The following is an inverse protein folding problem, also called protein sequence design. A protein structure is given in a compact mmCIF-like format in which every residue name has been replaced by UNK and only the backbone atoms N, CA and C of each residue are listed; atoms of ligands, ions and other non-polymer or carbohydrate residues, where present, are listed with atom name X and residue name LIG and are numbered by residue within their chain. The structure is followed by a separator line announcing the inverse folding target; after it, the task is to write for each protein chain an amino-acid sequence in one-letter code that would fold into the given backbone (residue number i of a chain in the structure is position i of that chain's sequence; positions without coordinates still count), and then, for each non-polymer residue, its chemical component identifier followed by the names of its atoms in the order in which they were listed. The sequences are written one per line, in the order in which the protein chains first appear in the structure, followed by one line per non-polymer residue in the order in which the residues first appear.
data_IF_191003487762
#
_entry.id   IF_191003487762
#
_cell.length_a   1.000
_cell.length_b   1.000
_cell.length_c   1.000
_cell.angle_alpha   90.00
_cell.angle_beta   90.00
_cell.angle_gamma   90.00
#
_symmetry.space_group_name_H-M   'P 1'
#
loop_
_entity.id
_entity.type
_entity.pdbx_description
1 polymer ?
#
# COMPACT_ATOMS: atom_id res chain seq x y z
N UNK A 1 -34.02 59.07 -13.37
CA UNK A 1 -33.68 57.93 -14.35
C UNK A 1 -32.42 57.40 -13.53
N UNK A 2 -32.28 56.60 -12.67
CA UNK A 2 -30.75 56.14 -12.09
C UNK A 2 -30.79 54.65 -12.50
N UNK A 3 -30.01 54.47 -13.28
CA UNK A 3 -29.95 52.52 -13.69
C UNK A 3 -29.05 51.94 -11.98
N UNK A 4 -29.51 50.86 -11.61
CA UNK A 4 -29.15 50.64 -10.57
C UNK A 4 -28.20 49.06 -11.26
N UNK A 5 -26.53 49.15 -11.23
CA UNK A 5 -26.14 47.88 -11.44
C UNK A 5 -26.20 47.16 -10.51
N UNK A 6 -27.24 45.65 -10.67
CA UNK A 6 -26.96 44.60 -9.78
C UNK A 6 -25.75 43.98 -10.43
N UNK A 7 -24.67 43.88 -9.65
CA UNK A 7 -23.70 43.09 -9.19
C UNK A 7 -23.70 41.78 -8.55
N UNK A 8 -24.01 40.70 -9.65
CA UNK A 8 -24.13 39.64 -9.09
C UNK A 8 -22.48 39.15 -8.72
N UNK A 9 -22.05 38.79 -7.14
CA UNK A 9 -21.58 38.39 -6.80
C UNK A 9 -21.54 36.74 -6.99
N UNK A 10 -20.69 36.33 -7.73
CA UNK A 10 -20.71 34.33 -8.39
C UNK A 10 -20.21 33.93 -6.70
N UNK A 11 -20.58 33.66 -5.80
CA UNK A 11 -20.00 32.73 -4.78
C UNK A 11 -19.78 31.49 -5.28
N UNK A 12 -17.91 31.21 -5.93
CA UNK A 12 -17.78 30.02 -5.98
C UNK A 12 -17.79 29.29 -4.53
N UNK A 13 -18.85 28.50 -4.11
CA UNK A 13 -18.58 27.39 -3.23
C UNK A 13 -17.67 26.61 -3.26
N UNK A 14 -16.51 26.46 -3.66
CA UNK A 14 -15.38 25.43 -3.34
C UNK A 14 -15.39 24.73 -2.37
N UNK A 15 -16.40 24.11 -2.17
CA UNK A 15 -16.30 22.89 -1.21
C UNK A 15 -15.26 22.07 -1.29
N UNK A 16 -14.33 22.24 -0.81
CA UNK A 16 -13.13 21.36 -0.42
C UNK A 16 -13.49 20.12 0.68
N UNK A 17 -14.27 19.09 -0.24
CA UNK A 17 -14.56 17.91 0.26
C UNK A 17 -13.67 17.38 1.18
N UNK A 18 -14.51 17.16 2.26
CA UNK A 18 -13.49 16.95 4.01
C UNK A 18 -13.08 15.63 3.79
N UNK A 19 -11.46 15.44 3.37
CA UNK A 19 -11.03 14.11 3.68
C UNK A 19 -11.00 13.54 4.77
N UNK A 20 -11.36 12.58 5.04
CA UNK A 20 -11.45 11.74 6.54
C UNK A 20 -10.63 10.45 6.41
N UNK A 21 -10.00 10.74 7.21
CA UNK A 21 -9.17 9.47 7.31
C UNK A 21 -9.91 8.20 8.12
N UNK A 22 -9.59 7.13 7.40
CA UNK A 22 -10.49 6.01 8.09
C UNK A 22 -9.72 4.98 8.84
N UNK A 23 -8.16 5.02 8.46
CA UNK A 23 -7.25 3.79 9.01
C UNK A 23 -5.63 5.24 8.53
N UNK A 24 -4.62 4.83 10.12
CA UNK A 24 -3.24 5.35 9.52
C UNK A 24 -2.28 4.20 10.33
N UNK A 25 -1.29 4.13 10.36
CA UNK A 25 -0.01 3.84 11.11
C UNK A 25 0.98 3.17 10.19
N UNK A 26 2.00 2.50 10.26
CA UNK A 26 3.11 2.25 9.72
C UNK A 26 3.19 1.35 8.60
N UNK A 27 4.08 1.70 7.53
CA UNK A 27 4.06 1.02 5.97
C UNK A 27 5.36 0.57 5.99
N UNK A 28 5.62 -0.61 5.41
CA UNK A 28 7.17 -1.20 5.73
C UNK A 28 7.04 -1.98 3.97
N UNK A 29 8.51 -1.95 3.35
CA UNK A 29 8.55 -2.64 1.87
C UNK A 29 9.95 -3.25 2.28
N UNK A 30 9.55 -4.91 1.52
CA UNK A 30 10.30 -5.77 1.73
C UNK A 30 10.41 -6.04 0.02
N UNK A 31 11.55 -6.80 -0.31
CA UNK A 31 11.95 -7.57 -1.31
C UNK A 31 12.37 -8.85 -1.14
N UNK A 32 11.62 -9.95 -1.85
CA UNK A 32 13.01 -11.20 -1.73
C UNK A 32 13.38 -11.51 -2.67
N UNK A 33 14.53 -11.75 -2.92
CA UNK A 33 15.09 -12.09 -4.17
C UNK A 33 14.97 -13.31 -5.26
N UNK A 34 15.40 -13.59 -6.17
CA UNK A 34 14.93 -14.80 -7.13
C UNK A 34 16.04 -15.88 -6.01
N UNK A 35 15.43 -17.13 -6.30
CA UNK A 35 16.38 -18.50 -5.39
C UNK A 35 17.81 -18.49 -6.16
N UNK A 36 18.73 -18.57 -5.15
CA UNK A 36 20.05 -18.98 -5.47
C UNK A 36 20.99 -17.26 -6.20
N UNK A 37 19.94 -15.93 -6.26
CA UNK A 37 20.68 -14.84 -6.38
C UNK A 37 21.77 -14.71 -5.34
N UNK A 38 22.97 -14.40 -5.77
CA UNK A 38 24.46 -14.26 -4.87
C UNK A 38 24.07 -12.57 -4.69
N UNK A 39 23.71 -11.71 -5.65
CA UNK A 39 23.24 -10.72 -6.04
C UNK A 39 22.06 -10.01 -6.67
N UNK A 40 21.35 -9.08 -6.27
CA UNK A 40 20.25 -8.29 -6.69
C UNK A 40 20.29 -6.79 -7.11
N UNK A 41 20.71 -7.02 -8.44
CA UNK A 41 20.96 -5.90 -9.34
C UNK A 41 20.13 -5.10 -9.99
N UNK A 42 18.46 -5.76 -10.20
CA UNK A 42 17.62 -5.13 -11.05
C UNK A 42 16.11 -5.53 -10.43
N UNK A 43 15.50 -5.27 -10.80
CA UNK A 43 13.67 -5.88 -10.66
C UNK A 43 13.73 -7.09 -10.96
N UNK A 44 14.50 -7.47 -11.96
CA UNK A 44 14.65 -8.81 -12.43
C UNK A 44 15.08 -10.11 -11.93
N UNK A 45 15.94 -9.51 -11.01
CA UNK A 45 16.50 -10.49 -9.95
C UNK A 45 15.25 -10.81 -8.39
N UNK A 46 14.20 -9.90 -8.54
CA UNK A 46 13.70 -9.97 -7.24
C UNK A 46 12.52 -11.13 -8.08
N UNK A 47 12.12 -11.75 -6.60
CA UNK A 47 11.20 -13.33 -6.88
C UNK A 47 9.81 -12.93 -6.25
N UNK A 48 9.54 -11.69 -5.29
CA UNK A 48 8.60 -11.03 -4.79
C UNK A 48 8.78 -9.47 -4.22
N UNK A 49 7.74 -8.93 -4.65
CA UNK A 49 8.07 -7.80 -3.55
C UNK A 49 6.59 -7.72 -2.60
N UNK A 50 6.83 -7.12 -1.30
CA UNK A 50 6.29 -6.97 0.14
C UNK A 50 5.39 -5.57 0.25
N UNK A 51 4.29 -5.09 0.18
CA UNK A 51 3.85 -4.24 0.94
C UNK A 51 3.30 -4.32 2.52
N UNK A 52 3.50 -4.25 3.75
CA UNK A 52 3.30 -4.37 4.79
C UNK A 52 2.39 -3.11 5.51
N UNK A 53 1.11 -3.33 5.98
CA UNK A 53 1.05 -2.04 6.75
C UNK A 53 0.46 -2.59 8.22
N UNK A 54 0.86 -1.68 8.82
CA UNK A 54 0.35 -2.10 10.48
C UNK A 54 -0.23 -1.02 10.66
N UNK A 55 -1.87 -1.18 11.14
CA UNK A 55 -2.75 0.31 11.79
C UNK A 55 -2.13 0.57 13.01
N UNK A 56 -2.47 1.52 13.35
CA UNK A 56 -2.44 1.85 15.12
C UNK A 56 -3.43 0.94 15.65
N UNK A 57 -2.93 0.78 16.84
CA UNK A 57 -4.05 0.08 18.09
C UNK A 57 -5.60 1.14 18.25
N UNK A 58 -6.24 0.77 18.08
CA UNK A 58 -7.68 1.43 18.70
C UNK A 58 -7.95 0.88 19.36
N UNK A 59 -8.54 1.05 21.30
CA UNK A 59 -9.08 0.57 22.16
C UNK A 59 -8.29 -0.99 22.19
N UNK A 60 -7.45 -0.75 22.65
CA UNK A 60 -6.70 -2.21 23.05
C UNK A 60 -6.59 -3.41 22.75
N UNK A 61 -7.13 -3.55 20.93
CA UNK A 61 -6.84 -4.46 20.24
C UNK A 61 -5.52 -4.86 19.80
N UNK A 62 -5.15 -6.23 19.97
CA UNK A 62 -3.80 -6.07 19.27
C UNK A 62 -3.29 -5.49 18.01
N UNK A 63 -2.19 -5.06 17.96
CA UNK A 63 -2.14 -4.64 16.23
C UNK A 63 -1.81 -6.06 15.23
N UNK A 64 -2.51 -5.54 14.12
CA UNK A 64 -2.34 -6.50 12.48
C UNK A 64 -2.00 -5.87 12.03
N UNK A 65 -1.24 -6.92 11.61
CA UNK A 65 -0.07 -6.77 10.42
C UNK A 65 -0.65 -7.23 8.98
N UNK A 66 -0.62 -6.31 7.75
CA UNK A 66 -1.31 -7.01 6.84
C UNK A 66 -0.11 -7.53 5.70
N UNK A 67 0.33 -8.80 5.50
CA UNK A 67 1.39 -8.24 4.22
C UNK A 67 0.81 -8.72 2.95
N UNK A 68 0.96 -7.54 1.85
CA UNK A 68 0.57 -7.50 0.39
C UNK A 68 1.77 -8.59 -0.72
N UNK A 69 0.90 -9.21 -1.61
CA UNK A 69 2.28 -9.50 -2.03
C UNK A 69 1.49 -8.91 -3.94
N UNK A 70 2.38 -8.03 -4.21
CA UNK A 70 2.51 -6.91 -4.91
C UNK A 70 3.01 -7.77 -6.51
N UNK A 71 2.16 -7.52 -7.69
CA UNK A 71 1.92 -8.83 -8.56
C UNK A 71 2.77 -8.36 -9.51
N UNK A 72 3.39 -7.22 -9.74
CA UNK A 72 4.50 -6.77 -10.69
C UNK A 72 5.62 -6.82 -10.31
N UNK A 73 5.91 -6.50 -9.18
CA UNK A 73 7.43 -6.38 -7.95
C UNK A 73 7.46 -5.06 -7.87
N UNK A 74 6.66 -3.83 -8.34
CA UNK A 74 6.86 -2.89 -8.37
C UNK A 74 5.38 -2.04 -7.71
N UNK A 75 5.31 -0.67 -7.43
CA UNK A 75 4.03 0.07 -6.72
C UNK A 75 3.89 0.64 -8.23
N UNK A 76 2.52 0.93 -8.47
CA UNK A 76 2.12 1.76 -9.95
C UNK A 76 2.61 3.70 -10.12
N UNK A 77 3.32 3.63 -10.78
CA UNK A 77 4.08 5.16 -11.48
C UNK A 77 3.01 6.35 -11.05
N UNK A 78 2.84 6.77 -10.11
CA UNK A 78 2.08 8.09 -9.87
C UNK A 78 2.82 9.28 -10.44
N UNK A 79 1.48 9.85 -11.60
CA UNK A 79 1.76 10.56 -12.61
C UNK A 79 0.74 11.83 -12.78
N UNK A 80 1.06 12.89 -13.27
CA UNK A 80 0.02 13.85 -13.20
C UNK A 80 -0.64 13.87 -14.09
N UNK A 81 -1.01 13.17 -15.21
CA UNK A 81 -2.08 12.98 -15.62
C UNK A 81 -3.01 11.37 -15.99
N UNK A 82 -4.08 11.57 -16.23
CA UNK A 82 -5.02 10.20 -15.78
C UNK A 82 -4.28 8.82 -16.20
N UNK A 83 -5.21 8.07 -14.98
CA UNK A 83 -4.38 6.60 -15.10
C UNK A 83 -5.04 5.72 -16.01
N UNK A 84 -4.37 5.02 -16.99
CA UNK A 84 -4.18 4.03 -18.15
C UNK A 84 -4.72 2.80 -17.00
N UNK A 85 -5.80 2.00 -17.75
CA UNK A 85 -5.87 0.63 -17.34
C UNK A 85 -4.33 -0.17 -17.15
N UNK A 86 -3.64 0.37 -17.99
CA UNK A 86 -2.50 -0.59 -18.00
C UNK A 86 -1.02 -0.35 -16.13
N UNK A 87 -2.32 0.91 -15.93
CA UNK A 87 -1.14 1.29 -14.57
C UNK A 87 -1.96 0.74 -13.26
N UNK A 88 -2.70 0.04 -13.43
CA UNK A 88 -3.56 -1.15 -12.68
C UNK A 88 -2.67 -2.06 -12.21
N UNK A 89 -2.38 -2.33 -10.64
CA UNK A 89 -1.44 -2.97 -10.17
C UNK A 89 -2.29 -3.85 -9.01
N UNK A 90 -2.48 -5.19 -9.48
CA UNK A 90 -2.71 -6.38 -8.36
C UNK A 90 -2.11 -6.59 -7.16
N UNK A 91 -2.36 -6.97 -5.57
CA UNK A 91 -2.06 -7.57 -4.88
C UNK A 91 -3.02 -8.30 -4.47
N UNK A 92 -2.23 -8.94 -3.41
CA UNK A 92 -2.96 -9.69 -3.03
C UNK A 92 -2.24 -9.91 -1.08
N UNK A 93 -3.37 -10.12 -0.87
CA UNK A 93 -3.34 -9.91 1.52
C UNK A 93 -2.65 -11.52 1.46
N UNK A 94 -1.42 -11.82 1.35
CA UNK A 94 -0.56 -13.52 1.42
C UNK A 94 -0.98 -13.61 3.11
N UNK A 95 -0.75 -12.47 3.91
CA UNK A 95 -0.64 -13.32 5.24
C UNK A 95 -1.45 -12.16 6.19
N UNK A 96 -2.34 -12.28 7.31
CA UNK A 96 -2.41 -11.31 8.19
C UNK A 96 -2.21 -12.33 9.72
N UNK A 97 -1.29 -11.58 10.56
CA UNK A 97 -0.59 -11.50 11.24
C UNK A 97 -0.85 -10.91 12.33
N UNK A 98 -0.80 -11.67 13.68
CA UNK A 98 -1.55 -10.30 14.72
C UNK A 98 -0.23 -10.49 15.97
N UNK A 99 1.19 -11.36 15.85
CA UNK A 99 2.16 -11.61 16.44
C UNK A 99 3.69 -11.24 15.40
N UNK A 100 3.92 -10.36 15.51
CA UNK A 100 5.18 -9.83 14.56
C UNK A 100 6.05 -10.74 14.38
N UNK A 101 6.64 -11.85 15.39
CA UNK A 101 7.46 -12.89 15.39
C UNK A 101 6.99 -13.86 14.10
N UNK A 102 5.67 -14.07 13.92
CA UNK A 102 5.18 -14.70 13.01
C UNK A 102 5.02 -13.79 11.54
N UNK A 103 4.71 -12.85 11.48
CA UNK A 103 5.03 -11.82 10.18
C UNK A 103 6.88 -12.21 9.62
N UNK A 104 7.05 -11.78 10.87
CA UNK A 104 9.01 -12.00 10.54
C UNK A 104 9.50 -13.51 10.41
N UNK A 105 9.02 -14.39 10.39
CA UNK A 105 9.37 -16.40 10.34
C UNK A 105 8.77 -16.21 8.87
N UNK A 106 7.45 -15.55 8.56
CA UNK A 106 7.35 -15.72 7.03
C UNK A 106 8.40 -14.88 5.87
N UNK A 107 8.53 -13.28 6.79
CA UNK A 107 9.47 -13.14 5.90
C UNK A 107 11.09 -13.74 5.87
N UNK A 108 11.54 -14.35 6.70
CA UNK A 108 12.67 -15.02 6.82
C UNK A 108 12.69 -16.44 5.98
N UNK A 109 11.17 -16.89 6.39
CA UNK A 109 11.28 -18.17 5.57
C UNK A 109 11.37 -18.03 4.06
N UNK A 110 12.50 -18.88 3.87
CA UNK A 110 12.15 -19.44 2.80
C UNK A 110 13.08 -21.22 3.52
N UNK A 111 12.16 -21.93 3.04
CA UNK A 111 12.60 -23.39 3.35
C UNK A 111 13.51 -24.13 2.97
N UNK A 112 14.77 -23.38 2.35
CA UNK A 112 15.73 -23.86 1.49
C UNK A 112 17.19 -22.65 1.98
N UNK A 113 17.54 -21.32 1.86
CA UNK A 113 18.77 -21.19 2.03
C UNK A 113 18.47 -19.84 3.01
N UNK A 114 19.56 -19.69 3.42
CA UNK A 114 19.95 -18.29 4.33
C UNK A 114 19.63 -17.12 3.67
N UNK A 115 20.31 -16.91 1.96
CA UNK A 115 19.94 -16.05 1.20
C UNK A 115 18.36 -15.68 0.75
N UNK A 116 17.71 -16.39 0.71
CA UNK A 116 16.54 -16.11 0.14
C UNK A 116 15.20 -15.64 1.33
N UNK A 117 15.90 -15.07 2.00
CA UNK A 117 15.07 -14.69 2.97
C UNK A 117 14.62 -13.13 2.32
N UNK A 118 13.52 -12.35 2.52
CA UNK A 118 13.00 -10.70 2.28
C UNK A 118 13.80 -9.76 2.79
N UNK A 119 13.91 -8.77 1.83
CA UNK A 119 15.43 -7.61 2.65
C UNK A 119 14.36 -6.53 2.42
N UNK A 120 14.78 -5.54 4.11
CA UNK A 120 13.90 -4.44 4.04
C UNK A 120 14.13 -3.47 2.82
N UNK A 121 13.51 -2.64 2.54
CA UNK A 121 13.69 -1.87 1.53
C UNK A 121 13.23 -0.41 2.05
N UNK A 122 11.93 -0.47 2.76
CA UNK A 122 11.46 0.96 3.06
C UNK A 122 10.93 0.94 4.49
N UNK A 123 10.55 1.88 4.71
CA UNK A 123 9.76 2.05 6.25
C UNK A 123 9.05 3.38 5.90
N UNK A 124 7.80 3.89 6.64
CA UNK A 124 7.35 5.04 6.96
C UNK A 124 5.96 4.86 7.39
N UNK A 125 5.25 5.75 7.36
CA UNK A 125 3.68 5.91 7.90
C UNK A 125 3.01 6.15 6.64
N UNK A 126 1.67 5.17 6.95
CA UNK A 126 0.40 5.34 6.11
C UNK A 126 -0.78 5.73 6.87
N UNK A 127 -1.72 6.53 5.61
CA UNK A 127 -3.14 6.28 6.23
C UNK A 127 -3.74 5.93 5.44
N UNK A 128 -4.97 5.34 5.20
CA UNK A 128 -6.16 5.59 4.08
C UNK A 128 -7.35 5.90 4.44
N UNK A 129 -7.48 7.17 3.41
CA UNK A 129 -7.97 8.57 3.16
C UNK A 129 -9.77 8.51 2.50
N UNK A 130 -11.04 8.57 2.86
CA UNK A 130 -12.07 8.56 2.13
C UNK A 130 -11.70 9.86 1.65
N UNK A 131 -11.69 9.66 -0.03
CA UNK A 131 -11.87 11.02 -1.06
C UNK A 131 -13.11 11.07 -1.95
N UNK A 132 -14.06 11.48 -1.40
CA UNK A 132 -15.26 11.32 -2.31
C UNK A 132 -15.67 10.35 -2.01
N UNK A 133 -15.89 9.63 -3.24
CA UNK A 133 -16.24 7.72 -3.68
C UNK A 133 -15.54 6.65 -3.58
N UNK A 134 -13.97 6.80 -3.52
CA UNK A 134 -13.04 6.09 -3.40
C UNK A 134 -12.21 6.47 -2.21
N UNK A 135 -11.21 5.62 -2.09
CA UNK A 135 -10.37 5.63 -0.45
C UNK A 135 -8.96 5.64 -1.26
N UNK A 136 -7.99 6.09 -0.52
CA UNK A 136 -6.47 6.58 -1.26
C UNK A 136 -6.01 6.07 -0.03
N UNK A 137 -4.73 5.23 -0.49
CA UNK A 137 -3.74 4.39 0.24
C UNK A 137 -2.35 5.90 0.42
N UNK A 138 -2.23 6.38 1.25
CA UNK A 138 -1.37 7.20 1.14
C UNK A 138 0.11 7.03 2.49
N UNK A 139 1.42 6.93 1.16
CA UNK A 139 2.43 7.06 2.88
C UNK A 139 3.52 8.42 2.60
N UNK A 140 4.11 8.08 3.55
CA UNK A 140 5.34 9.04 3.27
C UNK A 140 6.96 8.17 4.03
N UNK A 141 7.47 7.97 3.02
CA UNK A 141 8.86 7.00 3.62
C UNK A 141 9.58 7.50 4.53
N UNK A 142 10.12 7.23 5.47
CA UNK A 142 10.62 7.89 6.70
C UNK A 142 12.60 7.18 6.34
N UNK A 143 12.27 5.89 5.57
CA UNK A 143 13.91 5.21 5.77
C UNK A 143 13.58 4.37 4.42
N UNK A 144 14.86 4.61 3.24
CA UNK A 144 15.71 5.81 3.32
C UNK A 144 15.31 6.87 3.22
N UNK A 145 15.69 7.80 3.74
CA UNK A 145 15.54 9.37 4.14
C UNK A 145 15.12 10.01 2.15
N UNK A 146 16.18 9.40 1.59
CA UNK A 146 15.86 9.76 -0.04
C UNK A 146 15.48 8.50 -0.64
N UNK A 147 14.86 8.25 -1.66
CA UNK A 147 14.64 6.78 -2.48
C UNK A 147 15.91 7.23 -3.31
N UNK A 148 16.78 5.64 -2.88
CA UNK A 148 17.89 5.62 -3.77
C UNK A 148 17.63 4.25 -5.08
N UNK A 149 18.36 3.68 -5.74
CA UNK A 149 18.40 2.69 -6.66
C UNK A 149 17.30 1.84 -6.22
N UNK A 150 17.26 1.01 -4.94
CA UNK A 150 16.43 -0.53 -4.55
C UNK A 150 14.82 0.72 -4.57
N UNK A 151 14.65 1.84 -4.47
CA UNK A 151 13.11 2.26 -3.96
C UNK A 151 12.85 2.82 -5.65
N UNK A 152 13.61 3.30 -6.40
CA UNK A 152 12.97 3.33 -7.74
C UNK A 152 13.52 2.18 -8.73
N UNK A 153 13.48 1.04 -8.59
CA UNK A 153 13.61 -0.43 -9.41
C UNK A 153 12.02 -1.00 -9.11
N UNK A 154 11.83 -0.48 -7.69
CA UNK A 154 10.52 -1.03 -7.04
C UNK A 154 9.67 0.11 -7.33
N UNK A 155 9.42 1.18 -7.34
CA UNK A 155 8.59 1.79 -7.52
C UNK A 155 8.32 2.78 -6.46
N UNK A 156 8.90 2.43 -5.51
CA UNK A 156 8.73 3.18 -4.03
C UNK A 156 9.10 4.78 -4.37
N UNK A 157 8.96 5.60 -4.22
CA UNK A 157 8.58 6.87 -3.85
C UNK A 157 8.80 7.88 -2.72
N UNK A 158 8.97 8.75 -2.80
CA UNK A 158 9.70 9.52 -1.05
C UNK A 158 8.21 9.75 -0.51
N UNK A 159 7.16 9.97 -1.37
CA UNK A 159 5.83 10.25 -0.89
C UNK A 159 4.96 9.72 -2.17
N UNK A 160 4.00 8.79 -2.01
CA UNK A 160 2.66 8.51 -2.70
C UNK A 160 1.72 8.31 -2.27
N UNK A 161 0.29 8.29 -2.83
CA UNK A 161 -0.71 7.91 -2.95
C UNK A 161 -1.34 7.21 -4.16
N UNK A 162 -2.52 6.12 -3.61
CA UNK A 162 -2.85 4.85 -4.52
C UNK A 162 -4.62 5.10 -4.72
N UNK A 163 -4.69 5.22 -5.40
CA UNK A 163 -6.94 4.52 -5.19
C UNK A 163 -6.17 3.11 -4.88
N UNK A 164 -7.02 2.73 -3.60
CA UNK A 164 -7.18 1.15 -3.32
C UNK A 164 -8.31 0.75 -3.37
N UNK A 165 -9.01 -0.63 -4.02
CA UNK A 165 -10.35 -1.15 -4.03
C UNK A 165 -9.65 -2.76 -3.90
N UNK A 166 -11.20 -3.33 -2.92
CA UNK A 166 -10.83 -4.79 -3.16
C UNK A 166 -11.83 -5.33 -4.33
N UNK A 167 -11.71 -6.70 -4.30
CA UNK A 167 -12.09 -6.95 -6.03
C UNK A 167 -13.04 -7.51 -5.27
N UNK A 168 -14.38 -8.33 -6.02
CA UNK A 168 -15.94 -8.66 -5.56
C UNK A 168 -15.40 -10.47 -5.81
N UNK A 169 -15.27 -10.92 -4.43
CA UNK A 169 -15.00 -12.33 -4.39
C UNK A 169 -15.94 -13.04 -5.76
N UNK A 170 -17.15 -12.35 -5.61
CA UNK A 170 -18.23 -12.95 -6.33
C UNK A 170 -18.17 -12.98 -7.72
N UNK A 171 -16.94 -12.54 -8.38
CA UNK A 171 -17.16 -11.77 -9.68
C UNK A 171 -15.53 -12.36 -10.25
N UNK A 172 -15.65 -13.44 -11.18
CA UNK A 172 -14.33 -13.98 -11.92
C UNK A 172 -13.94 -12.53 -12.62
N UNK A 173 -12.45 -12.11 -12.01
CA UNK A 173 -11.64 -11.32 -12.21
C UNK A 173 -11.21 -11.32 -13.99
N UNK A 174 -10.85 -12.56 -14.17
CA UNK A 174 -10.24 -12.79 -15.82
C UNK A 174 -11.00 -12.15 -17.00
N UNK A 175 -12.32 -11.67 -16.99
CA UNK A 175 -13.40 -11.21 -18.48
C UNK A 175 -13.13 -9.89 -18.47
N UNK A 176 -12.81 -9.11 -17.47
CA UNK A 176 -13.22 -7.59 -17.48
C UNK A 176 -11.81 -6.82 -17.10
N UNK A 177 -10.30 -7.41 -16.77
CA UNK A 177 -9.55 -6.47 -16.40
C UNK A 177 -8.53 -6.64 -17.91
N UNK A 178 -8.40 -5.51 -18.24
CA UNK A 178 -6.66 -5.66 -18.94
C UNK A 178 -5.89 -6.32 -18.74
N UNK A 179 -5.31 -7.61 -19.07
CA UNK A 179 -4.25 -8.48 -18.59
C UNK A 179 -2.87 -8.32 -18.95
N UNK A 180 -2.25 -6.73 -18.20
CA UNK A 180 -1.02 -6.60 -18.19
C UNK A 180 0.01 -7.33 -17.33
N UNK A 181 -0.46 -7.92 -16.72
CA UNK A 181 0.55 -8.46 -15.26
C UNK A 181 -0.22 -9.63 -14.91
N UNK A 182 0.57 -10.71 -14.39
CA UNK A 182 0.20 -12.18 -13.27
C UNK A 182 -0.84 -11.79 -12.38
N UNK A 183 -1.87 -11.86 -13.01
CA UNK A 183 -3.06 -11.85 -12.07
C UNK A 183 -2.81 -13.40 -11.25
N UNK A 184 -2.94 -12.98 -9.64
CA UNK A 184 -3.13 -13.86 -9.18
C UNK A 184 -4.54 -14.93 -9.09
N UNK A 185 -3.74 -16.65 -9.38
CA UNK A 185 -4.58 -17.67 -9.70
C UNK A 185 -5.85 -17.19 -8.90
N UNK A 186 -6.87 -18.18 -9.61
CA UNK A 186 -8.53 -17.82 -9.14
C UNK A 186 -8.57 -18.62 -7.91
N UNK A 187 -7.43 -19.92 -7.60
CA UNK A 187 -7.59 -21.03 -6.39
C UNK A 187 -8.00 -20.53 -5.27
N UNK A 188 -6.98 -19.51 -4.86
CA UNK A 188 -7.43 -18.58 -3.24
C UNK A 188 -8.58 -17.99 -3.47
N UNK A 189 -9.34 -18.33 -2.63
CA UNK A 189 -10.35 -16.90 -2.92
C UNK A 189 -10.45 -16.52 -1.31
N UNK A 190 -10.69 -15.64 -1.06
CA UNK A 190 -10.78 -15.00 0.37
C UNK A 190 -11.79 -15.81 1.11
N UNK A 191 -12.05 -16.06 2.43
CA UNK A 191 -13.36 -16.60 3.34
C UNK A 191 -13.73 -15.23 3.95
N UNK A 192 -14.50 -14.76 3.76
CA UNK A 192 -15.11 -13.35 4.21
C UNK A 192 -16.64 -14.74 4.72
N UNK A 193 -16.57 -13.72 5.88
CA UNK A 193 -17.38 -13.84 6.81
C UNK A 193 -18.93 -13.26 5.75
N UNK A 194 -20.46 -13.66 6.39
CA UNK A 194 -21.09 -13.81 5.54
C UNK A 194 -21.65 -11.97 5.91
N UNK A 195 -21.71 -11.39 6.88
CA UNK A 195 -21.55 -10.07 7.23
C UNK A 195 -20.91 -9.38 6.42
N UNK A 196 -19.56 -9.91 5.90
CA UNK A 196 -18.81 -8.93 5.30
C UNK A 196 -18.98 -9.18 3.78
N UNK A 197 -19.41 -10.45 3.44
CA UNK A 197 -20.13 -10.71 1.53
C UNK A 197 -21.31 -9.62 1.12
N UNK A 198 -21.51 -9.35 2.28
CA UNK A 198 -22.75 -8.16 1.98
C UNK A 198 -22.67 -6.92 1.47
N UNK A 199 -21.31 -6.19 1.56
CA UNK A 199 -20.53 -5.47 1.09
C UNK A 199 -20.11 -5.36 0.07
N UNK A 200 -20.09 -6.67 -0.66
CA UNK A 200 -20.20 -6.76 -2.09
C UNK A 200 -21.16 -6.83 -3.05
N UNK A 201 -21.47 -6.04 -3.22
CA UNK A 201 -22.98 -5.91 -4.33
C UNK A 201 -22.77 -6.89 -5.55
N UNK A 202 -23.66 -7.09 -6.39
CA UNK A 202 -23.50 -8.34 -7.42
C UNK A 202 -23.12 -7.79 -8.87
N UNK A 203 -23.41 -6.23 -8.82
CA UNK A 203 -22.80 -5.49 -10.04
C UNK A 203 -21.76 -4.91 -9.76
N UNK A 204 -21.00 -4.54 -8.86
CA UNK A 204 -19.55 -4.02 -8.15
C UNK A 204 -18.76 -5.10 -9.29
N UNK A 205 -17.66 -4.86 -9.54
CA UNK A 205 -16.42 -5.67 -10.08
C UNK A 205 -15.45 -5.20 -8.80
N UNK A 206 -15.25 -3.92 -8.36
CA UNK A 206 -14.43 -3.50 -7.01
C UNK A 206 -15.36 -2.84 -6.13
N UNK A 207 -15.00 -3.02 -5.04
CA UNK A 207 -15.30 -2.13 -3.77
C UNK A 207 -14.56 -1.28 -3.18
N UNK A 208 -14.60 -0.15 -3.13
CA UNK A 208 -13.72 0.92 -2.51
C UNK A 208 -13.99 0.51 -0.71
N UNK A 209 -12.23 0.88 -0.28
CA UNK A 209 -11.94 0.52 1.00
C UNK A 209 -12.83 1.73 1.53
N UNK A 210 -13.31 2.72 0.44
CA UNK A 210 -14.13 4.25 1.52
C UNK A 210 -15.52 3.61 2.12
N UNK A 211 -15.92 2.49 1.76
CA UNK A 211 -17.22 1.48 2.70
C UNK A 211 -16.55 0.35 3.64
N UNK A 212 -15.59 0.31 3.87
CA UNK A 212 -14.95 -0.98 5.08
C UNK A 212 -13.90 -1.16 4.65
N UNK A 213 -12.23 -0.40 5.36
CA UNK A 213 -11.24 -0.99 5.26
C UNK A 213 -11.28 -2.44 5.91
N UNK A 214 -11.68 -3.22 6.56
CA UNK A 214 -11.67 -4.31 6.79
C UNK A 214 -11.65 -5.61 6.04
N UNK A 215 -12.13 -5.02 4.99
CA UNK A 215 -12.38 -5.75 4.06
C UNK A 215 -10.58 -5.81 3.45
N UNK A 216 -9.50 -5.73 3.74
CA UNK A 216 -8.41 -5.94 3.42
C UNK A 216 -8.03 -6.83 4.70
N UNK A 217 -8.54 -7.20 5.98
CA UNK A 217 -8.20 -8.16 6.52
C UNK A 217 -8.39 -9.55 6.30
N UNK A 218 -8.21 -9.75 5.24
CA UNK A 218 -8.80 -11.49 5.21
C UNK A 218 -7.82 -12.02 4.11
N UNK A 219 -7.05 -12.76 4.57
CA UNK A 219 -6.06 -13.61 3.78
C UNK A 219 -6.88 -13.48 2.27
N UNK A 220 -5.86 -13.82 1.36
CA UNK A 220 -6.47 -13.87 -0.15
C UNK A 220 -6.80 -12.32 -0.92
N UNK A 221 -7.87 -11.60 0.23
CA UNK A 221 -8.54 -10.50 -0.51
C UNK A 221 -7.25 -10.39 -1.71
N UNK A 222 -7.90 -9.99 -2.84
CA UNK A 222 -7.43 -9.19 -4.16
C UNK A 222 -7.70 -7.70 -4.07
N UNK A 223 -6.80 -6.91 -4.54
CA UNK A 223 -7.15 -5.57 -4.44
C UNK A 223 -6.07 -5.07 -5.49
N UNK A 224 -6.38 -3.97 -5.61
CA UNK A 224 -6.26 -2.89 -6.95
C UNK A 224 -5.48 -2.07 -6.35
N UNK A 225 -4.60 -1.48 -7.16
CA UNK A 225 -3.50 -0.34 -7.20
C UNK A 225 -3.30 0.67 -7.98
N UNK A 226 -4.39 1.98 -8.04
CA UNK A 226 -4.09 2.77 -9.08
C UNK A 226 -3.03 3.79 -8.69
N UNK A 227 -2.17 4.37 -9.57
CA UNK A 227 -1.44 5.79 -8.91
C UNK A 227 -2.80 6.92 -8.82
N UNK A 228 -2.76 7.76 -7.93
CA UNK A 228 -3.53 8.33 -7.85
C UNK A 228 -2.99 10.47 -8.08
N UNK A 229 -3.51 11.05 -8.68
CA UNK A 229 -3.25 12.02 -9.07
C UNK A 229 -3.97 13.39 -7.70
N UNK A 230 -4.73 13.61 -7.38
CA UNK A 230 -5.22 14.27 -6.65
C UNK A 230 -4.74 14.21 -5.09
N UNK A 231 -4.61 13.19 -4.54
CA UNK A 231 -4.31 12.97 -3.40
C UNK A 231 -2.75 13.36 -2.57
N UNK A 232 -1.83 13.71 -3.70
CA UNK A 232 -0.64 14.49 -3.16
C UNK A 232 -1.02 15.70 -2.41
N UNK A 233 -1.70 16.37 -3.26
CA UNK A 233 -2.21 17.88 -2.54
C UNK A 233 -2.80 17.69 -1.39
N UNK A 234 -3.76 16.82 -1.12
CA UNK A 234 -4.65 16.88 -0.08
C UNK A 234 -4.00 16.27 1.25
N UNK A 235 -3.06 15.14 1.00
CA UNK A 235 -2.29 14.69 1.81
C UNK A 235 -0.78 15.07 2.19
N UNK A 236 -0.32 16.37 1.16
CA UNK A 236 0.50 17.65 1.73
C UNK A 236 0.06 18.42 2.62
N UNK A 237 -1.45 18.54 2.31
CA UNK A 237 -2.19 20.37 3.46
C UNK A 237 -2.40 19.76 4.57
N UNK A 238 -3.05 17.80 4.61
CA UNK A 238 -4.20 18.05 5.97
C UNK A 238 -3.52 16.91 6.52
N UNK A 239 -3.12 15.48 5.82
CA UNK A 239 -2.37 14.22 6.17
C UNK A 239 -1.11 14.58 6.49
N UNK A 240 -0.15 15.00 5.05
CA UNK A 240 0.81 14.86 5.34
C UNK A 240 2.02 16.04 6.98
N UNK A 241 0.70 16.90 7.63
CA UNK A 241 1.25 17.44 8.95
C UNK A 241 1.09 16.40 9.76
N UNK A 242 -0.32 15.40 9.92
CA UNK A 242 -0.15 14.68 11.10
C UNK A 242 0.64 13.27 11.04
N UNK A 243 0.64 13.12 9.28
CA UNK A 243 1.60 11.89 9.49
C UNK A 243 3.33 12.38 9.47
N UNK A 244 3.69 13.56 9.62
CA UNK A 244 4.91 14.03 9.44
C UNK A 244 5.49 14.32 10.87
N UNK A 245 4.01 14.74 11.71
CA UNK A 245 4.14 14.78 12.92
C UNK A 245 4.61 13.76 14.13
N UNK A 246 3.71 12.51 13.57
CA UNK A 246 3.66 11.71 13.76
C UNK A 246 5.48 10.72 13.56
N UNK A 247 5.77 11.41 12.43
CA UNK A 247 7.35 10.79 12.22
C UNK A 247 8.43 11.56 12.55
N UNK A 248 8.24 11.92 13.71
CA UNK A 248 9.69 13.19 14.66
C UNK A 248 10.51 12.01 15.27
N UNK A 249 10.02 10.35 15.59
CA UNK A 249 11.18 9.45 16.22
C UNK A 249 12.12 8.58 15.07
N UNK A 250 13.43 9.77 14.75
CA UNK A 250 14.50 9.10 13.59
C UNK A 250 15.34 7.54 14.28
N UNK A 251 14.13 6.38 14.45
CA UNK A 251 14.71 5.17 14.79
C UNK A 251 14.14 4.36 13.96
N UNK A 252 15.38 3.30 12.90
CA UNK A 252 14.62 2.33 12.40
C UNK A 252 13.43 1.57 13.04
N UNK A 253 12.30 1.74 12.78
CA UNK A 253 11.12 0.89 14.04
C UNK A 253 11.07 -0.34 13.24
N UNK A 254 10.99 -0.83 12.22
CA UNK A 254 11.43 -1.85 11.54
C UNK A 254 11.99 -3.08 12.48
N UNK A 255 13.42 -2.43 12.98
CA UNK A 255 13.86 -3.89 13.31
C UNK A 255 13.45 -3.84 15.12
N UNK A 256 12.66 -2.61 15.80
CA UNK A 256 12.26 -3.04 16.95
C UNK A 256 10.47 -3.78 16.65
N UNK A 257 9.80 -3.02 15.40
CA UNK A 257 8.68 -3.27 15.76
C UNK A 257 8.28 -4.66 15.19
N UNK A 258 8.71 -5.31 14.00
CA UNK A 258 8.81 -5.80 13.39
C UNK A 258 9.65 -7.78 13.99
N UNK A 259 10.45 -7.15 15.19
CA UNK A 259 11.66 -7.66 16.03
C UNK A 259 12.48 -8.64 15.07
N UNK A 260 13.08 -7.48 13.80
CA UNK A 260 13.69 -8.02 13.09
C UNK A 260 15.52 -8.03 13.46
N UNK A 261 16.65 -9.21 13.12
CA UNK A 261 18.01 -8.74 13.40
C UNK A 261 18.42 -8.40 12.87
N UNK A 262 19.11 -7.76 12.48
CA UNK A 262 20.50 -6.64 11.40
C UNK A 262 21.23 -7.73 10.82
N UNK A 263 21.68 -9.23 11.51
CA UNK A 263 21.97 -10.20 11.24
C UNK A 263 21.71 -10.87 10.84
N UNK A 264 19.96 -11.34 10.05
CA UNK A 264 19.29 -12.36 9.36
C UNK A 264 19.11 -11.65 8.36
N UNK A 265 19.43 -9.82 7.71
CA UNK A 265 18.84 -9.88 6.18
C UNK A 265 20.21 -8.82 6.27
N UNK A 266 20.50 -8.67 4.61
CA UNK A 266 21.42 -7.53 4.11
C UNK A 266 20.06 -5.90 4.56
N UNK A 267 20.99 -5.20 5.22
CA UNK A 267 19.96 -3.16 4.99
C UNK A 267 20.51 -2.67 4.61
N UNK A 268 21.36 -2.61 3.63
CA UNK A 268 21.75 -1.77 2.81
C UNK A 268 20.98 -1.57 1.74
N UNK A 269 19.38 -2.36 1.86
CA UNK A 269 18.68 -1.34 0.68
C UNK A 269 17.81 -0.71 1.35
N UNK A 270 17.59 -0.92 2.80
CA UNK A 270 16.56 0.08 3.49
C UNK A 270 18.01 1.14 4.41
N UNK A 271 19.08 1.59 4.15
CA UNK A 271 19.66 2.46 4.41
C UNK A 271 20.72 3.22 3.73
N UNK A 272 20.87 2.66 2.46
CA UNK A 272 21.40 3.72 1.75
C UNK A 272 21.02 3.13 0.42
N UNK A 273 20.03 2.81 0.28
CA UNK A 273 18.46 2.55 -1.36
C UNK A 273 19.61 1.96 -2.18
N UNK A 274 20.39 0.87 -2.34
CA UNK A 274 21.15 -0.12 -3.12
C UNK A 274 20.52 -1.08 -2.32
N UNK A 275 20.20 -1.93 -3.87
CA UNK A 275 19.89 -3.11 -4.22
C UNK A 275 21.11 -4.30 -3.90
N UNK A 276 21.07 -5.08 -2.96
CA UNK A 276 22.07 -6.35 -2.03
C UNK A 276 21.77 -7.55 -2.16
#
# INVERSE_FOLDING_TARGET
MSKQDNHMKSTSDNSIAESKILEQGDIYFFYRPKKGAEEVKSIEDVRRFFMITAPEEENNKSRLYRLFVIGKKSLPEVRKTEARASERYWARVGGIFKDPDELTKELLSDEFRKGDAARPVGEGKYAIVKHQNHAELAYILELPNEPGEAQNELGIEKEASYIISVINPKKPAASSIPTGGSYPSTEEIPMYPEEVLKEFNDSDIFVSLARNTKLIDYQNAQIILIGAREGRDVIKSEIGIEIAESSQENSADIFNKLKLRKDQVPIRPLTEGKLE
#
